data_IF_210426016019
#
_entry.id   IF_210426016019
#
_cell.length_a   1.000
_cell.length_b   1.000
_cell.length_c   1.000
_cell.angle_alpha   90.00
_cell.angle_beta   90.00
_cell.angle_gamma   90.00
#
_symmetry.space_group_name_H-M   'P 1'
#
loop_
_entity.id
_entity.type
_entity.pdbx_description
1 polymer ?
#
# COMPACT_ATOMS: atom_id res chain seq x y z
N UNK A 1 5.73 -13.94 -6.98
CA UNK A 1 6.81 -13.69 -7.17
C UNK A 1 6.98 -12.40 -6.30
N UNK A 2 7.70 -11.96 -5.60
CA UNK A 2 7.94 -10.28 -4.71
C UNK A 2 8.05 -9.34 -5.36
N UNK A 3 7.70 -8.13 -5.68
CA UNK A 3 8.10 -7.16 -7.00
C UNK A 3 8.99 -6.28 -5.83
N UNK A 4 10.30 -6.34 -6.70
CA UNK A 4 11.50 -5.57 -6.05
C UNK A 4 10.90 -4.13 -5.61
N UNK A 5 10.91 -3.74 -4.47
CA UNK A 5 10.38 -1.90 -4.14
C UNK A 5 9.09 -2.07 -3.74
N UNK A 6 8.15 -3.12 -4.08
CA UNK A 6 7.19 -3.00 -3.61
C UNK A 6 7.07 -3.48 -1.82
N UNK A 7 6.59 -3.06 -1.08
CA UNK A 7 6.30 -3.07 0.30
C UNK A 7 4.56 -4.22 0.46
N UNK A 8 4.68 -4.51 1.44
CA UNK A 8 3.43 -5.39 2.60
C UNK A 8 3.24 -5.31 3.82
N UNK A 9 1.94 -5.04 3.61
CA UNK A 9 1.40 -5.06 5.43
C UNK A 9 0.10 -6.17 5.49
N UNK A 10 -0.07 -7.07 6.49
CA UNK A 10 -0.80 -7.81 6.42
C UNK A 10 -1.27 -7.55 7.95
N UNK A 11 -2.26 -7.59 7.80
CA UNK A 11 -3.46 -7.56 9.00
C UNK A 11 -4.97 -7.95 9.54
N UNK A 12 -4.98 -8.84 10.57
CA UNK A 12 -6.17 -9.52 10.77
C UNK A 12 -5.94 -10.70 9.95
N UNK A 13 -7.29 -11.25 9.30
CA UNK A 13 -7.32 -12.46 8.90
C UNK A 13 -7.79 -12.47 7.60
N UNK A 14 -7.85 -11.57 6.52
CA UNK A 14 -8.04 -11.17 5.50
C UNK A 14 -7.15 -9.52 4.74
N UNK A 15 -6.88 -8.68 5.99
CA UNK A 15 -6.54 -7.33 5.62
C UNK A 15 -5.20 -7.79 5.30
N UNK A 16 -4.70 -6.68 3.68
CA UNK A 16 -3.85 -6.58 3.04
C UNK A 16 -3.54 -5.29 2.40
N UNK A 17 -2.48 -4.65 2.50
CA UNK A 17 -1.97 -3.31 1.76
C UNK A 17 -0.62 -3.84 1.17
N UNK A 18 -0.51 -3.25 -0.14
CA UNK A 18 0.60 -2.47 -0.70
C UNK A 18 0.94 -2.17 -1.62
N UNK A 19 2.18 -0.68 -1.32
CA UNK A 19 2.80 -0.13 -1.64
C UNK A 19 3.93 0.20 -1.91
N UNK A 20 5.02 1.41 -2.19
CA UNK A 20 5.70 1.36 -2.60
C UNK A 20 6.12 3.23 -2.33
N UNK A 21 7.55 3.28 -2.40
CA UNK A 21 7.83 4.94 -2.24
C UNK A 21 8.21 5.20 -3.23
N UNK A 22 7.98 6.65 -2.92
CA UNK A 22 8.06 7.30 -4.71
C UNK A 22 8.50 8.51 -4.05
N UNK A 23 9.16 9.57 -4.77
CA UNK A 23 9.59 10.81 -4.91
C UNK A 23 9.12 11.57 -3.55
N UNK A 24 9.66 11.73 -2.46
CA UNK A 24 9.32 13.32 -1.40
C UNK A 24 8.54 14.25 -2.05
N UNK A 25 7.07 14.37 -2.15
CA UNK A 25 6.74 15.55 -1.98
C UNK A 25 6.94 16.79 -1.22
N UNK A 26 7.22 16.40 -0.09
CA UNK A 26 8.10 17.64 0.78
C UNK A 26 9.10 16.69 1.78
N UNK A 27 10.06 17.86 1.79
CA UNK A 27 11.56 17.42 2.25
C UNK A 27 11.01 16.89 3.48
N UNK A 28 12.04 15.87 3.62
CA UNK A 28 11.72 14.80 5.30
C UNK A 28 10.90 13.95 5.53
N UNK A 29 9.92 14.11 4.47
CA UNK A 29 8.66 13.40 4.09
C UNK A 29 8.38 12.43 3.31
N UNK A 30 8.64 10.87 3.50
CA UNK A 30 8.85 9.83 2.74
C UNK A 30 7.18 9.51 2.03
N UNK A 31 7.35 9.64 0.95
CA UNK A 31 5.86 9.89 -0.05
C UNK A 31 5.75 8.23 -0.19
N UNK A 32 4.24 7.80 -0.14
CA UNK A 32 3.49 6.33 0.12
C UNK A 32 3.08 6.63 -1.07
N UNK A 33 3.31 5.59 -2.39
CA UNK A 33 2.04 5.28 -3.14
C UNK A 33 1.40 3.96 -3.18
N UNK A 34 0.21 3.99 -3.07
CA UNK A 34 -1.06 3.02 -2.53
C UNK A 34 -0.96 2.19 -3.72
N UNK A 35 -0.62 1.14 -3.77
CA UNK A 35 -1.01 0.20 -4.90
C UNK A 35 -2.56 -0.26 -4.87
N UNK A 36 -2.64 -1.30 -3.49
CA UNK A 36 -4.08 -1.89 -2.74
C UNK A 36 -4.08 -2.04 -1.56
N UNK A 37 -5.29 -1.66 -1.00
CA UNK A 37 -5.49 -1.57 0.56
C UNK A 37 -6.93 -2.11 -0.14
N UNK A 38 -6.81 -3.05 1.08
CA UNK A 38 -8.13 -4.09 1.37
C UNK A 38 -8.42 -5.45 1.83
N UNK A 39 -9.46 -5.69 2.75
CA UNK A 39 -10.08 -6.93 3.34
C UNK A 39 -11.19 -7.08 2.50
N UNK A 40 -12.01 -8.47 3.13
CA UNK A 40 -12.80 -8.97 2.36
C UNK A 40 -14.19 -7.80 1.90
N UNK A 41 -14.45 -6.99 2.31
CA UNK A 41 -14.96 -5.45 1.53
C UNK A 41 -14.34 -4.69 0.72
N UNK A 42 -13.71 -4.63 -0.56
CA UNK A 42 -13.23 -4.05 -0.79
C UNK A 42 -14.10 -2.84 -1.47
N UNK A 43 -14.27 -1.71 -0.61
CA UNK A 43 -14.98 -0.44 -1.29
C UNK A 43 -14.94 -0.43 -2.72
N UNK A 44 -15.94 -1.14 -3.30
CA UNK A 44 -15.84 -0.56 -4.80
C UNK A 44 -16.68 0.52 -5.43
N UNK A 45 -16.99 1.45 -4.53
CA UNK A 45 -17.73 2.52 -4.55
C UNK A 45 -17.13 3.53 -4.15
N UNK A 46 -16.70 4.94 -4.76
CA UNK A 46 -16.14 6.43 -4.16
C UNK A 46 -17.37 6.16 -2.83
#
# INVERSE_FOLDING_TARGET
MRTVGVYELIWSSSGRATWRYGTPARPGHPRIIGRRIGGHNILTSP
#
